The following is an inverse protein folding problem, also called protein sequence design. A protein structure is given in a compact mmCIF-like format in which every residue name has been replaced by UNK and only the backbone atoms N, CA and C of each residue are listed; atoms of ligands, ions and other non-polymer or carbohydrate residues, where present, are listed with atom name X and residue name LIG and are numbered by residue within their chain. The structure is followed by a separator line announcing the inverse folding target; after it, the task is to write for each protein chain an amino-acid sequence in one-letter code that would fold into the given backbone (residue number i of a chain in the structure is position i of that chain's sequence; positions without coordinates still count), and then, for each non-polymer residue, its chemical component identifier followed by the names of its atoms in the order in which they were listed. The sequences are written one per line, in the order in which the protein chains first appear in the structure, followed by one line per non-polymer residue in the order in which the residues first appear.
data_IF_286572245557
#
_entry.id   IF_286572245557
#
_cell.length_a   1.000
_cell.length_b   1.000
_cell.length_c   1.000
_cell.angle_alpha   90.00
_cell.angle_beta   90.00
_cell.angle_gamma   90.00
#
_symmetry.space_group_name_H-M   'P 1'
#
loop_
_entity.id
_entity.type
_entity.pdbx_description
1 polymer ?
#
# COMPACT_ATOMS: atom_id res chain seq x y z
N UNK A 1 -5.59 17.48 41.68
CA UNK A 1 -5.09 18.38 41.07
C UNK A 1 -5.46 19.26 40.16
N UNK A 2 -5.82 20.50 39.93
CA UNK A 2 -6.76 20.55 38.85
C UNK A 2 -5.60 21.46 38.05
N UNK A 3 -4.90 21.32 36.46
CA UNK A 3 -4.43 21.79 35.94
C UNK A 3 -4.90 22.38 34.94
N UNK A 4 -4.90 24.10 35.55
CA UNK A 4 -5.40 25.24 34.40
C UNK A 4 -4.43 25.37 33.12
N UNK A 5 -4.79 25.31 32.05
CA UNK A 5 -4.48 25.86 30.92
C UNK A 5 -4.13 27.20 30.83
N UNK A 6 -3.24 28.35 30.45
CA UNK A 6 -2.87 29.74 30.16
C UNK A 6 -2.65 29.80 28.65
N UNK A 7 -3.80 30.05 27.87
CA UNK A 7 -3.34 30.84 26.69
C UNK A 7 -2.41 31.67 26.48
N UNK A 8 -1.19 31.54 25.24
CA UNK A 8 -0.40 32.51 24.90
C UNK A 8 -0.95 33.65 23.70
N UNK A 9 -0.81 34.64 23.64
CA UNK A 9 -1.55 35.45 22.78
C UNK A 9 -0.42 36.09 22.17
N UNK A 10 -1.40 36.18 20.96
CA UNK A 10 0.03 36.76 19.42
C UNK A 10 0.56 37.86 20.09
N UNK A 11 1.78 38.41 19.99
CA UNK A 11 2.17 39.73 19.52
C UNK A 11 3.30 40.07 17.72
N UNK A 12 2.80 40.05 17.36
CA UNK A 12 3.37 41.29 16.02
C UNK A 12 5.26 41.72 16.13
N UNK A 13 5.97 42.36 15.47
CA UNK A 13 6.13 42.54 13.87
C UNK A 13 7.47 42.56 13.79
N UNK A 14 8.10 42.48 12.47
CA UNK A 14 8.62 43.33 12.11
C UNK A 14 9.80 42.53 10.56
N UNK A 15 9.18 43.53 9.47
CA UNK A 15 10.05 43.45 7.85
C UNK A 15 11.43 42.94 7.95
N UNK A 16 11.69 42.74 6.59
CA UNK A 16 11.86 42.91 5.37
C UNK A 16 12.62 41.62 5.02
N UNK A 17 12.76 40.98 3.35
CA UNK A 17 12.33 41.57 2.22
C UNK A 17 12.10 40.53 0.96
N UNK A 18 11.44 40.37 -0.17
CA UNK A 18 11.66 39.43 -1.39
C UNK A 18 12.43 40.63 -2.48
N UNK A 19 13.08 40.17 -3.64
CA UNK A 19 13.11 40.20 -4.68
C UNK A 19 12.71 38.83 -5.59
N UNK A 20 12.21 39.61 -7.26
CA UNK A 20 11.46 38.94 -7.62
C UNK A 20 11.86 38.00 -8.59
N UNK A 21 11.09 37.07 -9.48
CA UNK A 21 11.99 36.05 -10.34
C UNK A 21 11.66 36.31 -11.71
N UNK A 22 12.88 36.18 -12.32
CA UNK A 22 13.44 36.35 -13.94
C UNK A 22 14.36 35.44 -14.81
N UNK A 23 13.92 35.07 -15.53
CA UNK A 23 14.48 34.60 -17.27
C UNK A 23 15.90 34.02 -17.12
N UNK A 24 16.16 32.74 -17.76
CA UNK A 24 16.49 31.79 -18.97
C UNK A 24 18.38 32.68 -19.05
N UNK A 25 19.18 30.92 -18.97
CA UNK A 25 19.74 31.09 -20.43
C UNK A 25 20.50 29.74 -19.98
N UNK A 26 21.28 29.08 -21.56
CA UNK A 26 21.53 27.92 -22.05
C UNK A 26 22.35 27.12 -20.97
N UNK A 27 22.65 25.59 -20.84
CA UNK A 27 23.63 24.75 -20.48
C UNK A 27 23.49 23.58 -21.92
N UNK A 28 24.59 23.28 -22.52
CA UNK A 28 24.45 22.90 -23.90
C UNK A 28 24.35 21.20 -23.91
N UNK A 29 23.88 20.79 -24.97
CA UNK A 29 22.94 19.36 -24.94
C UNK A 29 23.99 18.16 -24.87
N UNK A 30 24.09 17.21 -24.27
CA UNK A 30 24.66 16.27 -24.07
C UNK A 30 23.92 14.72 -24.73
N UNK A 31 24.04 14.40 -26.02
CA UNK A 31 23.23 13.27 -26.50
C UNK A 31 23.41 11.87 -25.59
N UNK A 32 22.33 11.98 -24.83
CA UNK A 32 21.92 10.39 -24.03
C UNK A 32 20.66 9.80 -25.09
N UNK A 33 21.29 9.28 -25.97
CA UNK A 33 20.13 8.09 -26.70
C UNK A 33 18.89 8.51 -27.06
N UNK A 34 18.02 8.06 -27.30
CA UNK A 34 16.63 7.63 -27.56
C UNK A 34 16.00 8.11 -26.34
N UNK A 35 15.01 9.07 -25.30
CA UNK A 35 14.67 9.80 -24.45
C UNK A 35 13.80 8.37 -23.51
N UNK A 36 14.16 8.35 -22.52
CA UNK A 36 13.14 7.17 -21.68
C UNK A 36 11.48 8.20 -21.75
N UNK A 37 11.33 8.63 -22.75
CA UNK A 37 9.64 8.71 -22.51
C UNK A 37 8.61 7.71 -23.41
N UNK A 38 8.99 6.30 -22.35
CA UNK A 38 7.66 5.93 -21.63
C UNK A 38 7.47 6.13 -20.47
N UNK A 39 7.31 7.52 -20.14
CA UNK A 39 6.82 7.86 -19.23
C UNK A 39 5.15 8.03 -19.20
N UNK A 40 4.89 7.13 -18.01
CA UNK A 40 2.98 7.28 -17.59
C UNK A 40 2.84 6.62 -19.24
N UNK A 41 2.30 5.09 -18.83
CA UNK A 41 1.23 4.57 -19.20
C UNK A 41 -0.02 5.11 -18.41
N UNK A 42 -0.99 5.62 -18.81
CA UNK A 42 -2.28 5.61 -17.39
C UNK A 42 -2.65 4.22 -16.84
N UNK A 43 -2.21 4.49 -15.22
CA UNK A 43 -2.62 3.57 -14.22
C UNK A 43 -4.00 2.99 -14.93
N UNK A 44 -3.87 1.45 -15.67
CA UNK A 44 -5.19 1.13 -15.71
C UNK A 44 -5.78 0.33 -14.55
N UNK A 45 -6.12 0.88 -13.50
CA UNK A 45 -6.79 0.37 -12.19
C UNK A 45 -7.45 -0.91 -12.53
N UNK A 46 -7.95 -1.33 -13.54
CA UNK A 46 -8.61 -2.41 -14.21
C UNK A 46 -7.17 -3.88 -14.28
N UNK A 47 -6.58 -3.54 -14.51
CA UNK A 47 -5.23 -4.47 -14.42
C UNK A 47 -4.52 -4.63 -13.51
N UNK A 48 -4.97 -3.87 -12.30
CA UNK A 48 -4.41 -4.03 -11.06
C UNK A 48 -4.85 -5.70 -10.11
N UNK A 49 -3.91 -6.78 -9.72
CA UNK A 49 -4.08 -7.96 -9.34
C UNK A 49 -4.86 -8.03 -8.32
N UNK A 50 -6.00 -8.82 -8.43
CA UNK A 50 -6.62 -9.29 -7.20
C UNK A 50 -6.24 -10.53 -6.52
N UNK A 51 -5.09 -11.05 -6.67
CA UNK A 51 -4.57 -12.17 -6.04
C UNK A 51 -3.65 -11.42 -5.12
N UNK A 52 -3.67 -11.24 -3.51
CA UNK A 52 -3.10 -10.31 -2.23
C UNK A 52 -1.38 -10.83 -2.74
N UNK A 53 -1.26 -11.56 -3.23
CA UNK A 53 0.51 -12.46 -3.11
C UNK A 53 0.61 -12.00 -4.91
N UNK A 54 0.11 -11.50 -5.66
CA UNK A 54 0.75 -10.95 -7.16
C UNK A 54 0.13 -9.37 -6.84
N UNK A 55 0.08 -8.92 -6.13
CA UNK A 55 0.27 -7.23 -5.69
C UNK A 55 1.31 -6.80 -5.55
N UNK A 56 2.14 -5.97 -6.21
CA UNK A 56 3.71 -5.00 -5.96
C UNK A 56 3.01 -4.01 -4.88
N UNK A 57 4.56 -4.13 -4.00
CA UNK A 57 4.38 -3.40 -2.90
C UNK A 57 3.56 -2.07 -3.06
N UNK A 58 3.17 -1.45 -2.49
CA UNK A 58 2.50 -0.24 -2.83
C UNK A 58 3.49 0.90 -2.94
N UNK A 59 5.03 1.00 -1.86
CA UNK A 59 6.42 1.59 -2.21
C UNK A 59 6.82 1.55 -3.70
N UNK A 60 6.70 0.19 -4.43
CA UNK A 60 6.82 0.04 -6.00
C UNK A 60 6.06 1.16 -6.77
N UNK A 61 5.09 1.15 -7.03
CA UNK A 61 4.52 2.61 -7.45
C UNK A 61 4.87 3.54 -7.21
N UNK A 62 4.78 4.53 -8.38
CA UNK A 62 4.97 5.91 -8.14
C UNK A 62 4.27 6.84 -7.33
N UNK A 63 4.36 7.78 -5.92
CA UNK A 63 4.25 8.44 -5.28
C UNK A 63 2.85 9.00 -5.86
N UNK A 64 2.22 9.32 -7.03
CA UNK A 64 1.45 9.78 -7.16
C UNK A 64 0.37 8.81 -7.52
N UNK A 65 0.39 7.70 -7.54
CA UNK A 65 -0.45 6.74 -7.85
C UNK A 65 -0.64 5.63 -6.61
N UNK A 66 0.57 5.87 -5.44
CA UNK A 66 -0.36 5.19 -4.36
C UNK A 66 -1.39 5.35 -4.34
N UNK A 67 -1.86 6.32 -3.90
CA UNK A 67 -3.63 7.13 -3.07
C UNK A 67 -4.32 6.49 -4.22
N UNK A 68 -4.48 6.17 -5.47
CA UNK A 68 -5.35 5.67 -6.49
C UNK A 68 -5.74 4.63 -5.97
N UNK A 69 -4.44 4.08 -6.04
CA UNK A 69 -4.36 2.09 -5.66
C UNK A 69 -4.61 1.95 -4.46
N UNK A 70 -4.51 2.73 -3.04
CA UNK A 70 -4.98 2.81 -1.89
C UNK A 70 -6.60 2.46 -1.94
N UNK A 71 -7.28 3.62 -2.99
CA UNK A 71 -8.83 3.69 -2.81
C UNK A 71 -9.28 2.74 -3.72
N UNK A 72 -8.62 2.44 -4.81
CA UNK A 72 -8.92 1.22 -5.54
C UNK A 72 -8.95 -0.06 -4.63
N UNK A 73 -8.25 -0.45 -4.24
CA UNK A 73 -8.31 -1.29 -3.30
C UNK A 73 -9.32 -1.62 -2.08
N UNK A 74 -9.16 -0.58 -1.55
CA UNK A 74 -10.16 0.07 -0.25
C UNK A 74 -11.33 -0.55 -0.93
N UNK A 75 -11.92 0.10 -1.90
CA UNK A 75 -13.47 0.11 -2.50
C UNK A 75 -13.53 -1.24 -2.94
N UNK A 76 -12.59 -2.16 -3.51
CA UNK A 76 -12.60 -3.36 -4.12
C UNK A 76 -12.96 -4.53 -3.09
N UNK A 77 -12.73 -4.08 -2.01
CA UNK A 77 -12.72 -5.11 -0.67
C UNK A 77 -11.61 -6.21 -1.12
N UNK A 78 -11.42 -7.09 0.53
CA UNK A 78 -10.44 -8.19 0.67
C UNK A 78 -10.81 -9.48 -0.87
N UNK A 79 -9.49 -9.75 -1.17
CA UNK A 79 -10.23 -10.89 -1.97
C UNK A 79 -10.27 -12.74 -1.54
N UNK A 80 -11.58 -12.74 -1.23
CA UNK A 80 -12.02 -14.13 -0.54
C UNK A 80 -12.87 -14.89 -1.69
N UNK A 81 -11.89 -15.80 -2.49
CA UNK A 81 -12.46 -17.08 -3.08
C UNK A 81 -13.08 -18.29 -2.00
N UNK A 82 -14.52 -18.12 -2.47
CA UNK A 82 -15.05 -18.88 -1.93
C UNK A 82 -15.70 -20.55 -2.51
N UNK A 83 -15.72 -20.51 -3.98
CA UNK A 83 -15.38 -21.56 -4.80
C UNK A 83 -14.74 -22.02 -4.88
N UNK A 84 -13.86 -22.19 -4.37
CA UNK A 84 -12.19 -23.35 -4.64
C UNK A 84 -11.95 -24.19 -3.38
N UNK A 85 -11.74 -25.11 -3.79
CA UNK A 85 -10.68 -26.19 -2.61
C UNK A 85 -9.42 -26.00 -1.89
N UNK A 86 -9.66 -25.75 -0.78
CA UNK A 86 -8.62 -25.32 -0.15
C UNK A 86 -7.52 -26.34 0.13
N UNK A 87 -6.46 -26.49 -0.47
CA UNK A 87 -5.67 -27.62 -0.45
C UNK A 87 -5.34 -27.91 1.11
N UNK A 88 -4.93 -29.42 1.37
CA UNK A 88 -4.67 -29.73 2.65
C UNK A 88 -3.04 -29.90 3.09
N UNK A 89 -2.61 -29.04 3.48
CA UNK A 89 -1.01 -28.80 3.90
C UNK A 89 -0.81 -29.63 5.00
N UNK A 90 0.68 -30.28 4.81
CA UNK A 90 0.94 -30.81 5.98
C UNK A 90 1.63 -30.02 6.97
N UNK A 91 2.15 -29.84 7.95
CA UNK A 91 2.48 -29.39 9.38
C UNK A 91 2.99 -29.81 10.38
N UNK A 92 3.74 -31.04 10.77
CA UNK A 92 4.85 -31.82 11.04
C UNK A 92 3.31 -33.45 10.99
N UNK A 93 3.11 -33.91 12.77
CA UNK A 93 2.56 -34.64 11.99
C UNK A 93 1.03 -34.13 11.87
N UNK A 94 0.66 -33.34 11.87
CA UNK A 94 -0.88 -32.88 11.59
C UNK A 94 -1.25 -32.58 9.82
N UNK A 95 -2.55 -32.19 9.47
CA UNK A 95 -2.07 -31.38 8.84
C UNK A 95 -3.68 -30.61 8.25
N UNK A 96 -3.36 -29.06 7.63
CA UNK A 96 -4.49 -28.24 8.25
C UNK A 96 -4.59 -27.45 6.88
N UNK A 97 -5.72 -27.31 6.68
CA UNK A 97 -6.41 -26.75 4.96
C UNK A 97 -6.85 -25.25 5.92
N UNK A 98 -6.85 -24.31 4.95
CA UNK A 98 -7.47 -22.78 5.41
C UNK A 98 -9.09 -23.14 5.51
N UNK A 99 -9.51 -22.61 6.88
CA UNK A 99 -10.84 -22.12 7.37
C UNK A 99 -11.89 -21.59 6.66
N UNK A 100 -12.17 -21.73 5.81
CA UNK A 100 -13.96 -20.72 5.03
C UNK A 100 -14.77 -19.61 5.99
N UNK A 101 -14.68 -20.28 7.33
CA UNK A 101 -15.33 -19.57 8.19
C UNK A 101 -14.78 -18.11 9.01
N UNK A 102 -13.43 -18.26 8.47
CA UNK A 102 -12.24 -17.13 8.90
C UNK A 102 -12.89 -15.84 7.77
N UNK A 103 -13.59 -16.23 6.90
CA UNK A 103 -14.01 -15.10 6.07
C UNK A 103 -15.08 -14.31 6.56
N UNK A 104 -16.81 -15.30 7.17
CA UNK A 104 -16.93 -14.56 7.96
C UNK A 104 -16.87 -14.08 9.50
N UNK A 105 -15.71 -14.53 9.79
CA UNK A 105 -15.12 -14.19 11.23
C UNK A 105 -14.32 -12.55 11.22
N UNK A 106 -13.79 -12.45 10.12
CA UNK A 106 -12.55 -12.08 9.67
C UNK A 106 -12.69 -10.96 8.23
N UNK A 107 -13.95 -11.00 7.89
CA UNK A 107 -14.66 -10.60 6.37
C UNK A 107 -13.93 -8.80 6.14
N UNK A 108 -13.38 -8.13 6.78
CA UNK A 108 -13.17 -6.83 6.33
C UNK A 108 -11.96 -7.05 6.18
N UNK A 109 -11.10 -7.75 6.47
CA UNK A 109 -9.65 -7.72 5.67
C UNK A 109 -9.48 -8.68 5.54
N UNK A 110 -9.34 -9.99 6.12
CA UNK A 110 -8.64 -11.19 5.62
C UNK A 110 -8.79 -11.77 4.18
N UNK A 111 -7.51 -11.82 3.26
CA UNK A 111 -7.13 -12.18 2.22
C UNK A 111 -6.93 -13.78 1.84
N UNK A 112 -6.78 -14.05 0.76
CA UNK A 112 -6.38 -15.73 0.74
C UNK A 112 -5.86 -15.72 -0.81
N UNK A 113 -4.70 -16.50 -1.44
CA UNK A 113 -3.82 -16.20 -2.36
C UNK A 113 -4.28 -17.95 -2.47
N UNK A 114 -4.71 -18.57 -3.57
CA UNK A 114 -4.90 -20.12 -3.97
C UNK A 114 -3.48 -19.95 -4.82
N UNK A 115 -2.42 -19.20 -4.96
CA UNK A 115 -1.56 -19.68 -5.91
C UNK A 115 -0.44 -20.11 -4.63
N UNK A 116 -0.30 -19.29 -3.32
CA UNK A 116 0.60 -20.20 -2.17
C UNK A 116 -0.21 -20.31 -0.92
N UNK A 117 -1.38 -21.00 -1.05
CA UNK A 117 -1.99 -21.77 0.11
C UNK A 117 -1.62 -20.64 1.28
N UNK A 118 -1.82 -19.81 1.04
CA UNK A 118 -1.89 -18.38 2.28
C UNK A 118 -2.61 -17.93 2.21
N UNK A 119 -3.15 -17.21 3.37
CA UNK A 119 -3.53 -15.68 4.12
C UNK A 119 -2.69 -14.26 4.26
N UNK A 120 -3.36 -13.30 3.63
CA UNK A 120 -3.21 -12.07 3.92
C UNK A 120 -4.18 -11.06 4.39
N UNK A 121 -3.64 -10.13 4.79
CA UNK A 121 -4.44 -8.85 5.01
C UNK A 121 -4.09 -7.76 4.62
N UNK A 122 -5.40 -7.12 3.86
CA UNK A 122 -5.79 -6.00 3.29
C UNK A 122 -5.33 -4.64 3.80
N UNK A 123 -6.03 -4.40 4.81
CA UNK A 123 -5.44 -3.36 5.85
C UNK A 123 -3.93 -3.08 6.10
N UNK A 124 -3.41 -4.48 5.98
CA UNK A 124 -1.67 -3.99 6.56
C UNK A 124 -0.88 -3.66 5.28
N UNK A 125 -1.35 -4.46 3.80
CA UNK A 125 -1.19 -4.02 2.44
C UNK A 125 -1.24 -2.58 2.32
N UNK A 126 -2.65 -2.22 2.96
CA UNK A 126 -3.22 -0.63 2.86
C UNK A 126 -2.31 0.99 3.32
N UNK A 127 -2.07 0.21 4.69
CA UNK A 127 -1.21 1.38 5.37
C UNK A 127 0.41 0.81 5.56
N UNK A 128 1.09 -0.23 4.99
CA UNK A 128 2.67 -0.58 4.69
C UNK A 128 3.38 0.60 4.43
N UNK A 129 3.18 1.63 4.34
CA UNK A 129 3.69 2.79 3.62
C UNK A 129 4.72 3.84 4.52
N UNK A 130 3.70 3.33 6.11
CA UNK A 130 4.31 3.95 7.29
C UNK A 130 5.19 3.46 7.99
N UNK A 131 5.14 2.41 7.75
CA UNK A 131 6.36 1.54 8.59
C UNK A 131 7.15 1.80 8.19
N UNK A 132 8.38 2.06 8.15
CA UNK A 132 9.79 2.30 7.88
C UNK A 132 10.61 0.96 8.80
N UNK A 133 10.68 -0.13 7.55
CA UNK A 133 11.60 -0.80 7.16
C UNK A 133 10.77 -2.06 8.41
N UNK A 134 9.76 -2.78 8.43
CA UNK A 134 9.51 -4.30 8.15
C UNK A 134 9.37 -5.11 6.89
N UNK A 135 10.44 -5.49 6.86
CA UNK A 135 10.66 -6.79 5.95
C UNK A 135 10.05 -8.17 6.33
N UNK A 136 8.88 -8.11 5.94
CA UNK A 136 8.08 -9.12 6.83
C UNK A 136 6.67 -9.67 5.54
N UNK A 137 6.55 -10.20 4.73
CA UNK A 137 5.48 -10.96 3.71
C UNK A 137 4.73 -11.59 5.06
N UNK A 138 3.69 -10.63 5.11
CA UNK A 138 3.00 -10.84 6.64
C UNK A 138 1.77 -11.97 6.08
N UNK A 139 2.14 -13.34 6.14
CA UNK A 139 1.49 -14.31 5.55
C UNK A 139 0.97 -14.43 7.44
N UNK A 140 0.18 -14.31 7.28
CA UNK A 140 -0.48 -14.70 8.20
C UNK A 140 -1.14 -16.38 8.48
N UNK A 141 -0.04 -17.22 9.19
CA UNK A 141 -0.30 -18.05 9.88
C UNK A 141 -1.32 -18.35 10.95
N UNK A 142 -2.29 -18.23 10.85
CA UNK A 142 -3.35 -18.95 11.51
C UNK A 142 -3.14 -20.09 12.27
N UNK A 143 -3.07 -20.42 12.94
CA UNK A 143 -2.73 -22.29 13.74
C UNK A 143 -4.22 -22.17 14.12
N UNK A 144 -4.74 -22.90 14.11
CA UNK A 144 -6.26 -23.45 14.75
C UNK A 144 -5.46 -24.54 15.62
#
# INVERSE_FOLDING_TARGET
MKRFYKPISESEQSSTSNPNPQTLDECESIQLGPPLKKRWLELDLGRLPSDPRLRPRLLDYHPSDREKIRRYYFQKGPCQPREINFPLTKFGDSSSKFNLEWYSKYGGWLEYSQKEDAAYCLCCYLMRSHLKEHRGSFFILFYD
#
